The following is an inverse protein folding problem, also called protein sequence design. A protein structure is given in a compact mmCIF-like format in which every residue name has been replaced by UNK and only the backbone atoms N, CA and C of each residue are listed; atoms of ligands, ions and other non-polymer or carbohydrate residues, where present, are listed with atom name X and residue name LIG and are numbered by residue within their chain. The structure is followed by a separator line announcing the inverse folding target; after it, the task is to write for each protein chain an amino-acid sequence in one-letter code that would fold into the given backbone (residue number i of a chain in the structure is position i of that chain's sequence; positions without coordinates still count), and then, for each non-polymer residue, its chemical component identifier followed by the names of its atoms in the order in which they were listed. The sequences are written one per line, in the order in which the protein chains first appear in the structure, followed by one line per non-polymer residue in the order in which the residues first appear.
data_IF_990829216538
#
_entry.id   IF_990829216538
#
_cell.length_a   1.000
_cell.length_b   1.000
_cell.length_c   1.000
_cell.angle_alpha   90.00
_cell.angle_beta   90.00
_cell.angle_gamma   90.00
#
_symmetry.space_group_name_H-M   'P 1'
#
loop_
_entity.id
_entity.type
_entity.pdbx_description
1 polymer ?
#
# COMPACT_ATOMS: atom_id res chain seq x y z
N UNK A 1 -41.68 -38.70 47.53
CA UNK A 1 -42.66 -37.54 46.88
C UNK A 1 -40.46 -36.71 46.30
N UNK A 2 -40.46 -36.76 45.27
CA UNK A 2 -40.87 -36.97 44.18
C UNK A 2 -39.72 -36.39 42.58
N UNK A 3 -39.36 -37.57 42.05
CA UNK A 3 -38.52 -37.35 40.76
C UNK A 3 -37.92 -37.28 40.04
N UNK A 4 -36.59 -38.20 39.71
CA UNK A 4 -35.67 -37.45 38.44
C UNK A 4 -36.69 -37.27 37.38
N UNK A 5 -36.57 -36.59 36.99
CA UNK A 5 -36.92 -35.87 35.27
C UNK A 5 -35.86 -36.01 34.51
N UNK A 6 -35.92 -37.10 33.57
CA UNK A 6 -35.24 -37.49 32.14
C UNK A 6 -35.15 -35.83 31.21
N UNK A 7 -33.80 -35.35 31.34
CA UNK A 7 -33.48 -34.64 29.82
C UNK A 7 -32.24 -35.65 29.04
N UNK A 8 -32.64 -36.15 28.54
CA UNK A 8 -32.10 -36.88 27.31
C UNK A 8 -32.01 -35.87 26.49
N UNK A 9 -30.58 -35.46 25.71
CA UNK A 9 -30.03 -35.04 24.39
C UNK A 9 -29.05 -35.77 23.91
N UNK A 10 -29.98 -36.84 23.55
CA UNK A 10 -28.87 -37.37 22.02
C UNK A 10 -29.02 -36.71 20.81
N UNK A 11 -28.36 -36.36 20.30
CA UNK A 11 -27.81 -35.97 18.82
C UNK A 11 -27.16 -34.57 19.07
N UNK A 12 -26.15 -34.60 18.43
CA UNK A 12 -25.48 -34.25 17.06
C UNK A 12 -24.42 -34.67 17.23
N UNK A 13 -23.84 -35.79 16.45
CA UNK A 13 -22.70 -36.28 15.27
C UNK A 13 -22.70 -35.62 14.42
N UNK A 14 -21.78 -34.66 13.90
CA UNK A 14 -21.23 -34.70 12.40
C UNK A 14 -19.74 -33.89 12.73
N UNK A 15 -18.56 -34.61 12.14
CA UNK A 15 -17.98 -34.64 11.24
C UNK A 15 -17.49 -32.93 10.75
N UNK A 16 -16.21 -33.19 10.55
CA UNK A 16 -15.30 -32.21 9.91
C UNK A 16 -14.33 -30.62 10.37
N UNK A 17 -13.09 -32.00 11.01
CA UNK A 17 -11.98 -30.73 10.26
C UNK A 17 -12.32 -30.06 8.66
N UNK A 18 -12.74 -28.59 8.65
CA UNK A 18 -12.30 -28.13 7.26
C UNK A 18 -11.56 -26.75 7.20
N UNK A 19 -11.04 -26.16 8.32
CA UNK A 19 -10.71 -25.04 8.61
C UNK A 19 -9.54 -24.60 8.70
N UNK A 20 -8.23 -26.11 8.21
CA UNK A 20 -7.13 -26.09 7.77
C UNK A 20 -7.12 -26.55 6.72
N UNK A 21 -7.47 -26.78 5.80
CA UNK A 21 -7.19 -27.47 4.53
C UNK A 21 -7.79 -26.20 3.47
N UNK A 22 -8.20 -24.80 4.01
CA UNK A 22 -8.44 -24.00 3.05
C UNK A 22 -7.03 -22.59 3.04
N UNK A 23 -6.45 -22.89 4.02
CA UNK A 23 -5.23 -22.24 4.37
C UNK A 23 -4.14 -22.80 3.08
N UNK A 24 -4.05 -24.18 2.95
CA UNK A 24 -3.04 -24.53 2.07
C UNK A 24 -2.82 -23.67 0.54
N UNK A 25 -4.21 -23.68 0.28
CA UNK A 25 -4.91 -23.34 -1.19
C UNK A 25 -4.84 -22.06 -1.59
N UNK A 26 -4.61 -21.18 -0.33
CA UNK A 26 -4.22 -19.87 -0.48
C UNK A 26 -2.87 -19.50 -0.63
N UNK A 27 -1.69 -20.26 0.19
CA UNK A 27 -0.45 -20.56 0.07
C UNK A 27 0.13 -20.55 -0.99
N UNK A 28 -0.63 -21.30 -1.94
CA UNK A 28 0.13 -22.16 -2.98
C UNK A 28 -0.38 -21.61 -4.59
N UNK A 29 -1.61 -20.47 -4.47
CA UNK A 29 -1.75 -19.34 -5.22
C UNK A 29 -0.77 -18.69 -5.44
N UNK A 30 -0.80 -18.08 -4.18
CA UNK A 30 -0.34 -16.51 -3.46
C UNK A 30 1.48 -17.00 -3.72
N UNK A 31 2.30 -18.17 -3.72
CA UNK A 31 3.55 -18.49 -4.16
C UNK A 31 3.77 -18.38 -5.80
N UNK A 32 2.20 -19.46 -6.17
CA UNK A 32 2.39 -19.32 -7.92
C UNK A 32 2.77 -17.68 -8.47
N UNK A 33 1.33 -17.12 -7.78
CA UNK A 33 1.63 -15.54 -8.40
C UNK A 33 2.65 -15.00 -8.12
N UNK A 34 3.78 -15.19 -7.28
CA UNK A 34 4.89 -14.43 -6.27
C UNK A 34 5.80 -15.00 -7.68
N UNK A 35 5.88 -16.57 -7.92
CA UNK A 35 6.97 -16.32 -8.91
C UNK A 35 6.83 -16.86 -10.63
N UNK A 36 5.39 -15.87 -10.91
CA UNK A 36 5.06 -15.76 -12.41
C UNK A 36 5.43 -14.09 -12.63
N UNK A 37 5.86 -13.38 -11.82
CA UNK A 37 6.22 -12.06 -11.59
C UNK A 37 7.64 -12.11 -11.36
N UNK A 38 8.58 -12.96 -10.53
CA UNK A 38 9.68 -12.92 -10.49
C UNK A 38 10.93 -13.80 -11.40
N UNK A 39 11.20 -12.18 -12.50
CA UNK A 39 12.72 -12.44 -13.26
C UNK A 39 13.44 -11.52 -12.81
N UNK A 40 14.20 -11.33 -11.75
CA UNK A 40 15.53 -10.97 -11.77
C UNK A 40 16.25 -10.82 -10.38
N UNK A 41 17.78 -10.57 -10.58
CA UNK A 41 18.28 -10.52 -9.45
C UNK A 41 18.08 -9.31 -8.37
N UNK A 42 17.67 -8.21 -8.97
CA UNK A 42 17.23 -6.96 -8.89
C UNK A 42 15.48 -6.75 -7.77
N UNK A 43 15.05 -8.11 -7.99
CA UNK A 43 13.68 -8.11 -7.08
C UNK A 43 13.22 -8.71 -5.79
N UNK A 44 14.85 -9.14 -4.82
CA UNK A 44 14.98 -9.33 -3.79
C UNK A 44 15.38 -8.18 -2.90
N UNK A 45 14.94 -6.40 -3.87
CA UNK A 45 15.47 -5.26 -2.96
C UNK A 45 14.63 -5.17 -1.62
N UNK A 46 13.32 -5.74 -1.70
CA UNK A 46 12.90 -5.51 0.27
C UNK A 46 13.49 -6.46 0.94
N UNK A 47 14.21 -7.73 0.61
CA UNK A 47 14.87 -8.90 1.50
C UNK A 47 16.15 -8.27 1.47
N UNK A 48 16.67 -7.39 0.80
CA UNK A 48 18.59 -6.86 1.21
C UNK A 48 18.04 -5.90 2.23
N UNK A 49 16.92 -5.19 2.65
CA UNK A 49 16.36 -4.05 3.42
C UNK A 49 16.02 -4.14 4.82
N UNK A 50 16.69 -4.08 6.11
CA UNK A 50 16.31 -4.56 6.93
C UNK A 50 15.09 -3.52 7.82
N UNK A 51 15.09 -2.47 7.53
CA UNK A 51 13.84 -1.48 7.88
C UNK A 51 12.92 -0.79 7.23
N UNK A 52 11.89 -0.32 7.32
CA UNK A 52 10.76 -0.06 6.66
C UNK A 52 11.34 1.31 5.95
N UNK A 53 12.10 2.16 7.05
CA UNK A 53 13.34 3.20 6.68
C UNK A 53 13.94 3.11 5.06
N UNK A 54 14.59 2.13 5.39
CA UNK A 54 15.33 1.82 4.24
C UNK A 54 14.73 1.41 2.72
N UNK A 55 13.47 0.57 3.11
CA UNK A 55 12.58 0.24 2.00
C UNK A 55 12.03 1.37 1.31
N UNK A 56 11.53 2.53 1.77
CA UNK A 56 10.57 3.61 1.71
C UNK A 56 11.83 4.55 0.97
N UNK A 57 13.14 4.45 1.00
CA UNK A 57 14.17 5.15 0.59
C UNK A 57 14.79 5.03 -0.69
N UNK A 58 14.21 3.03 -0.71
CA UNK A 58 14.55 2.68 -2.13
C UNK A 58 13.26 3.20 -3.33
N UNK A 59 11.75 3.48 -2.87
CA UNK A 59 11.06 3.81 -3.99
C UNK A 59 10.92 4.95 -3.91
N UNK A 60 11.65 5.98 -3.21
CA UNK A 60 12.01 7.25 -3.47
C UNK A 60 12.31 7.06 -4.80
N UNK A 61 11.58 8.44 -5.48
CA UNK A 61 11.86 8.60 -7.08
C UNK A 61 12.04 7.67 -8.07
N UNK A 62 11.35 6.66 -7.65
CA UNK A 62 10.77 5.42 -8.99
C UNK A 62 9.28 5.36 -8.97
N UNK A 63 9.42 4.71 -10.42
CA UNK A 63 8.34 4.26 -10.39
C UNK A 63 7.09 2.98 -9.90
N UNK A 64 8.46 2.61 -9.24
CA UNK A 64 7.73 1.36 -8.37
C UNK A 64 6.58 1.81 -7.31
N UNK A 65 5.14 1.26 -7.41
CA UNK A 65 4.17 1.82 -6.53
C UNK A 65 3.75 3.02 -6.42
N UNK A 66 4.17 4.02 -7.32
CA UNK A 66 3.99 5.05 -8.13
C UNK A 66 2.34 5.04 -8.15
N UNK A 67 1.64 6.55 -7.28
CA UNK A 67 0.27 6.43 -7.67
C UNK A 67 -0.22 7.68 -7.64
N UNK A 68 1.11 8.60 -7.65
CA UNK A 68 0.87 10.07 -8.44
C UNK A 68 2.28 10.52 -8.74
N UNK A 69 2.09 11.75 -9.34
CA UNK A 69 2.57 12.41 -10.20
C UNK A 69 2.78 13.99 -10.09
N UNK A 70 4.20 14.02 -9.90
CA UNK A 70 4.01 16.02 -9.70
C UNK A 70 4.62 16.23 -10.59
N UNK A 71 3.86 17.12 -11.63
CA UNK A 71 4.72 18.30 -12.62
C UNK A 71 5.43 19.43 -11.56
N UNK A 72 6.42 19.39 -11.95
CA UNK A 72 7.35 20.81 -11.18
C UNK A 72 7.50 21.72 -11.82
N UNK A 73 7.62 22.99 -11.86
CA UNK A 73 8.81 24.09 -12.42
C UNK A 73 7.83 25.05 -12.90
N UNK A 74 8.17 26.64 -13.32
CA UNK A 74 7.47 27.41 -13.82
C UNK A 74 7.92 27.88 -15.49
N UNK A 75 8.52 26.88 -16.19
CA UNK A 75 8.65 27.26 -17.66
C UNK A 75 9.38 25.79 -18.10
N UNK A 76 9.96 25.12 -17.25
CA UNK A 76 9.84 23.56 -17.57
C UNK A 76 9.33 22.66 -16.53
N UNK A 77 8.66 21.65 -17.07
CA UNK A 77 7.84 20.92 -16.07
C UNK A 77 8.26 19.79 -16.30
N UNK A 78 9.21 19.72 -14.64
CA UNK A 78 9.59 18.25 -14.73
C UNK A 78 8.94 17.20 -14.11
N UNK A 79 7.96 15.57 -14.41
CA UNK A 79 7.34 14.92 -13.68
C UNK A 79 8.08 14.13 -12.68
N UNK A 80 7.89 14.17 -11.48
CA UNK A 80 8.40 13.44 -10.30
C UNK A 80 7.51 12.16 -9.91
N UNK A 81 7.69 11.09 -9.70
CA UNK A 81 6.83 10.02 -9.30
C UNK A 81 6.95 10.16 -7.94
N UNK A 82 5.97 9.76 -7.47
CA UNK A 82 5.44 9.83 -5.71
C UNK A 82 4.19 9.03 -5.09
N UNK A 83 4.24 8.50 -3.63
CA UNK A 83 3.39 7.62 -3.47
C UNK A 83 2.57 8.74 -2.46
N UNK A 84 0.80 8.85 -2.47
CA UNK A 84 0.00 9.16 -1.86
C UNK A 84 0.46 8.83 -0.59
N UNK A 85 0.46 7.60 0.36
CA UNK A 85 0.61 6.83 1.24
C UNK A 85 1.63 7.74 1.85
N UNK A 86 3.18 7.40 1.73
CA UNK A 86 3.79 8.34 2.09
C UNK A 86 3.53 9.48 2.43
N UNK A 87 3.28 10.46 1.64
CA UNK A 87 3.11 11.45 1.62
C UNK A 87 2.09 11.81 2.63
N UNK A 88 0.90 11.13 2.85
CA UNK A 88 -0.01 11.49 3.55
C UNK A 88 0.15 11.36 5.25
N UNK A 89 1.18 10.05 5.41
CA UNK A 89 1.56 10.00 6.56
C UNK A 89 2.66 10.86 7.07
N UNK A 90 3.38 11.32 6.27
CA UNK A 90 4.16 12.73 6.77
C UNK A 90 4.09 13.83 6.88
N UNK A 91 2.64 14.61 6.22
CA UNK A 91 2.39 15.52 6.38
C UNK A 91 0.90 15.80 6.51
N UNK A 92 -0.02 16.56 7.41
CA UNK A 92 -1.77 16.72 7.31
C UNK A 92 -1.79 17.20 5.71
N UNK A 93 -0.95 17.88 5.13
CA UNK A 93 -1.68 18.84 3.84
C UNK A 93 -1.67 17.79 2.61
N UNK A 94 -0.85 16.90 2.94
CA UNK A 94 -1.17 16.05 2.06
C UNK A 94 -2.39 14.76 2.17
N UNK A 95 -2.28 14.74 3.21
CA UNK A 95 -3.72 13.57 3.86
C UNK A 95 -4.47 14.24 3.20
N UNK A 96 -4.96 15.53 3.84
CA UNK A 96 -6.44 16.55 3.02
C UNK A 96 -6.21 16.56 1.24
N UNK A 97 -4.76 16.67 0.61
CA UNK A 97 -5.02 16.89 -0.21
C UNK A 97 -5.34 15.37 -1.16
N UNK A 98 -4.90 13.95 -0.54
CA UNK A 98 -5.33 13.02 -1.49
C UNK A 98 -6.25 12.09 -0.71
N UNK A 99 -6.96 12.48 0.17
CA UNK A 99 -7.91 11.66 1.01
C UNK A 99 -9.35 12.38 2.19
N UNK A 100 -9.17 13.79 2.12
CA UNK A 100 -10.17 14.73 2.37
C UNK A 100 -11.21 14.93 1.17
N UNK A 101 -12.58 14.67 1.62
CA UNK A 101 -13.57 14.68 0.78
C UNK A 101 -13.54 16.11 0.75
N UNK A 102 -13.77 16.02 -0.53
CA UNK A 102 -13.33 18.03 -1.54
C UNK A 102 -13.23 18.06 -2.96
N UNK A 103 -13.97 19.07 -3.41
CA UNK A 103 -13.53 19.10 -4.60
C UNK A 103 -12.28 19.27 -5.38
N UNK A 104 -10.83 19.42 -4.45
CA UNK A 104 -9.81 19.10 -4.57
C UNK A 104 -9.05 17.51 -4.73
N UNK A 105 -9.93 16.87 -4.07
CA UNK A 105 -9.58 15.51 -4.73
C UNK A 105 -10.30 14.62 -5.44
N UNK A 106 -11.73 15.05 -5.75
CA UNK A 106 -12.42 14.65 -7.17
C UNK A 106 -11.09 15.13 -8.73
N UNK A 107 -10.55 16.40 -8.34
CA UNK A 107 -9.58 16.81 -9.66
C UNK A 107 -8.14 16.17 -9.41
N UNK A 108 -8.16 15.56 -8.22
CA UNK A 108 -6.74 14.50 -8.57
C UNK A 108 -6.66 13.06 -8.26
N UNK A 109 -7.84 12.78 -7.75
CA UNK A 109 -8.13 11.54 -8.41
C UNK A 109 -9.21 11.02 -9.48
N UNK A 110 -9.14 12.17 -10.62
CA UNK A 110 -8.95 12.17 -11.95
C UNK A 110 -8.10 12.45 -12.75
N UNK A 111 -7.10 13.12 -11.89
CA UNK A 111 -5.40 13.52 -12.32
C UNK A 111 -4.54 12.30 -11.52
N UNK A 112 -4.27 11.85 -12.23
CA UNK A 112 -2.38 10.95 -11.43
C UNK A 112 -1.54 11.94 -11.69
N UNK A 113 -1.91 13.22 -12.14
CA UNK A 113 -0.65 14.39 -12.19
C UNK A 113 -0.90 15.38 -11.44
N UNK A 114 -0.11 15.97 -10.87
CA UNK A 114 -0.16 17.46 -9.61
C UNK A 114 0.53 18.38 -10.14
N UNK A 115 0.21 19.31 -10.69
CA UNK A 115 0.49 20.50 -11.31
C UNK A 115 1.22 21.35 -9.74
N UNK A 116 2.75 21.61 -9.76
CA UNK A 116 3.09 22.45 -8.81
C UNK A 116 4.12 24.04 -9.41
N UNK A 117 3.53 24.70 -9.91
CA UNK A 117 4.15 25.89 -10.50
C UNK A 117 5.36 26.75 -9.72
N UNK A 118 5.02 26.64 -8.27
CA UNK A 118 5.69 27.60 -7.47
C UNK A 118 6.97 26.81 -6.91
N UNK A 119 7.62 25.90 -7.48
CA UNK A 119 8.29 25.14 -6.55
C UNK A 119 9.38 25.20 -7.81
N UNK A 120 11.03 25.03 -7.49
CA UNK A 120 11.82 24.76 -8.14
C UNK A 120 12.37 23.27 -8.24
N UNK A 121 11.96 22.28 -8.96
CA UNK A 121 12.21 20.91 -9.21
C UNK A 121 13.05 20.58 -8.44
N UNK A 122 14.27 20.56 -8.17
CA UNK A 122 15.55 20.22 -6.75
C UNK A 122 15.23 20.21 -5.57
N UNK A 123 14.21 21.27 -5.15
CA UNK A 123 13.68 21.37 -3.59
C UNK A 123 12.76 20.73 -3.35
N UNK A 124 11.64 20.46 -4.49
CA UNK A 124 10.84 19.36 -4.14
C UNK A 124 11.37 18.16 -4.26
N UNK A 125 12.42 17.86 -4.92
CA UNK A 125 12.78 16.69 -4.43
C UNK A 125 13.34 16.65 -3.10
N UNK A 126 14.46 17.63 -2.93
CA UNK A 126 14.77 17.56 -1.58
C UNK A 126 13.85 17.23 0.10
N UNK A 127 12.82 18.16 -0.80
CA UNK A 127 11.51 18.33 0.25
C UNK A 127 10.50 16.61 0.49
N UNK A 128 11.06 16.08 -0.77
CA UNK A 128 10.48 14.19 -0.52
C UNK A 128 11.32 13.41 -0.12
N UNK A 129 12.32 13.95 -0.58
CA UNK A 129 13.53 12.95 -0.07
C UNK A 129 13.50 12.99 1.48
N UNK A 130 13.45 14.16 2.09
CA UNK A 130 13.32 14.36 4.22
C UNK A 130 12.61 13.22 4.23
N UNK A 131 10.82 13.42 3.26
CA UNK A 131 9.71 12.69 4.01
C UNK A 131 10.27 10.98 3.44
N UNK A 132 10.93 10.60 2.50
CA UNK A 132 11.29 8.80 2.30
C UNK A 132 12.28 8.98 3.37
N UNK A 133 13.61 9.40 3.66
CA UNK A 133 14.52 9.43 4.60
C UNK A 133 13.71 8.98 6.03
#
# INVERSE_FOLDING_TARGET
MGDITTYSNSGLDTTSDSKLGRCASYASKLALRASLRYTGEDDQWQAKRRSLRDRNKYVYNRELFSDVRFLVGRREKTSIPAHRYVLAISSPVFLSLFYACGALQAEIATREQIEVSECEPDAFLEMLRHMYT
#
